data_IF_554060887662
#
_entry.id   IF_554060887662
#
_cell.length_a   1.000
_cell.length_b   1.000
_cell.length_c   1.000
_cell.angle_alpha   90.00
_cell.angle_beta   90.00
_cell.angle_gamma   90.00
#
_symmetry.space_group_name_H-M   'P 1'
#
loop_
_entity.id
_entity.type
_entity.pdbx_description
1 polymer ?
#
# COMPACT_ATOMS: atom_id res chain seq x y z
N UNK A 1 -52.69 -49.02 1.63
CA UNK A 1 -51.79 -49.77 2.54
C UNK A 1 -51.14 -49.10 3.57
N UNK A 2 -51.53 -48.97 4.59
CA UNK A 2 -50.41 -48.24 5.92
C UNK A 2 -49.62 -49.00 6.09
N UNK A 3 -47.89 -48.55 6.08
CA UNK A 3 -47.08 -49.60 7.09
C UNK A 3 -47.27 -48.28 8.46
N UNK A 4 -46.57 -48.67 9.47
CA UNK A 4 -46.11 -48.83 10.68
C UNK A 4 -44.98 -49.10 10.50
N UNK A 5 -43.52 -48.35 10.95
CA UNK A 5 -42.84 -48.77 11.69
C UNK A 5 -42.27 -47.94 12.98
N UNK A 6 -42.05 -48.86 14.22
CA UNK A 6 -41.51 -48.47 15.57
C UNK A 6 -40.64 -47.37 15.49
N UNK A 7 -40.75 -46.69 16.43
CA UNK A 7 -39.53 -45.97 17.23
C UNK A 7 -38.74 -46.61 17.61
N UNK A 8 -36.95 -46.32 17.58
CA UNK A 8 -36.20 -46.86 18.27
C UNK A 8 -35.33 -44.92 18.78
N UNK A 9 -35.29 -45.28 20.08
CA UNK A 9 -35.18 -44.52 20.73
C UNK A 9 -33.41 -44.27 20.92
N UNK A 10 -32.67 -43.25 20.85
CA UNK A 10 -30.86 -43.27 20.84
C UNK A 10 -30.96 -42.31 21.80
N UNK A 11 -29.87 -42.85 22.94
CA UNK A 11 -29.55 -41.86 23.93
C UNK A 11 -28.77 -40.58 23.84
N UNK A 12 -29.05 -39.30 24.72
CA UNK A 12 -28.35 -38.37 24.91
C UNK A 12 -27.20 -38.42 25.30
N UNK A 13 -26.05 -38.61 24.38
CA UNK A 13 -24.91 -38.14 25.15
C UNK A 13 -24.33 -36.91 25.13
N UNK A 14 -24.53 -36.38 26.79
CA UNK A 14 -24.05 -35.09 27.13
C UNK A 14 -21.98 -34.90 26.91
N UNK A 15 -21.40 -34.55 26.15
CA UNK A 15 -19.99 -34.14 26.15
C UNK A 15 -19.48 -32.98 27.17
N UNK A 16 -19.68 -33.06 28.57
CA UNK A 16 -19.21 -32.16 29.05
C UNK A 16 -17.41 -31.58 28.38
N UNK A 17 -17.78 -30.40 27.59
CA UNK A 17 -16.47 -29.30 27.05
C UNK A 17 -15.75 -29.01 28.18
N UNK A 18 -14.66 -29.37 28.10
CA UNK A 18 -13.89 -28.89 29.27
C UNK A 18 -13.02 -27.04 29.30
N UNK A 19 -13.43 -26.16 28.97
CA UNK A 19 -12.76 -24.89 28.89
C UNK A 19 -11.92 -24.90 29.60
N UNK A 20 -10.05 -25.18 29.06
CA UNK A 20 -9.05 -25.19 29.43
C UNK A 20 -9.08 -23.30 29.75
N UNK A 21 -9.10 -22.56 30.53
CA UNK A 21 -8.94 -21.41 30.55
C UNK A 21 -7.31 -20.93 30.71
N UNK A 22 -6.37 -21.03 29.94
CA UNK A 22 -5.13 -20.71 29.91
C UNK A 22 -5.17 -18.78 30.65
N UNK A 23 -4.72 -18.48 31.96
CA UNK A 23 -4.67 -16.88 32.17
C UNK A 23 -3.71 -16.46 31.04
N UNK A 24 -3.96 -15.84 29.71
CA UNK A 24 -3.40 -14.42 29.20
C UNK A 24 -2.84 -13.95 30.28
N UNK A 25 -1.55 -13.74 30.61
CA UNK A 25 -0.83 -12.58 30.79
C UNK A 25 -0.88 -11.36 30.09
N UNK A 26 -0.78 -10.23 30.24
CA UNK A 26 -1.03 -9.69 29.46
C UNK A 26 0.50 -8.95 29.65
N UNK A 27 1.06 -9.08 28.11
CA UNK A 27 2.10 -8.73 27.33
C UNK A 27 2.05 -7.27 27.56
N UNK A 28 2.99 -6.68 28.51
CA UNK A 28 3.17 -4.84 28.46
C UNK A 28 3.23 -4.53 26.75
N UNK A 29 2.28 -4.15 26.26
CA UNK A 29 2.14 -3.36 25.18
C UNK A 29 2.30 -1.46 25.21
N UNK A 30 4.02 -1.59 25.04
CA UNK A 30 4.22 -0.05 25.46
C UNK A 30 3.89 0.76 24.09
N UNK A 31 2.55 0.52 24.36
CA UNK A 31 2.00 1.78 23.55
C UNK A 31 2.82 3.32 23.63
N UNK A 32 3.86 4.02 23.19
CA UNK A 32 4.43 5.03 23.28
C UNK A 32 3.16 6.03 24.05
N UNK A 33 3.44 6.66 25.12
CA UNK A 33 2.25 7.45 25.53
C UNK A 33 2.04 8.31 24.66
N UNK A 34 1.05 8.47 23.58
CA UNK A 34 1.02 10.20 23.00
C UNK A 34 0.70 11.41 23.58
N UNK A 35 1.79 12.01 23.68
CA UNK A 35 1.28 13.43 24.38
C UNK A 35 0.76 14.03 23.79
N UNK A 36 -0.25 14.11 24.17
CA UNK A 36 -1.37 15.41 23.97
C UNK A 36 -0.81 16.82 23.41
N UNK A 37 -0.29 17.00 23.84
CA UNK A 37 0.35 18.14 23.08
C UNK A 37 1.00 18.06 22.03
N UNK A 38 2.02 16.97 21.21
CA UNK A 38 2.44 16.38 20.29
C UNK A 38 1.55 16.84 19.18
N UNK A 39 2.09 17.38 18.21
CA UNK A 39 1.66 17.36 16.60
C UNK A 39 2.67 17.33 15.57
N UNK A 40 1.94 16.63 14.18
CA UNK A 40 3.08 16.38 13.32
C UNK A 40 3.21 17.69 12.65
N UNK A 41 4.34 18.00 12.70
CA UNK A 41 4.97 19.58 11.76
C UNK A 41 5.33 19.22 10.51
N UNK A 42 5.93 18.25 10.53
CA UNK A 42 6.74 17.56 8.67
C UNK A 42 6.62 16.51 8.77
N UNK A 43 6.57 15.81 7.77
CA UNK A 43 6.87 14.32 6.93
C UNK A 43 7.80 14.48 6.15
N UNK A 44 9.04 13.60 5.87
CA UNK A 44 9.54 13.36 4.56
C UNK A 44 9.65 11.95 4.30
N UNK A 45 9.01 11.50 3.03
CA UNK A 45 8.65 10.40 2.86
C UNK A 45 10.33 9.62 1.30
N UNK A 46 10.28 8.98 2.07
CA UNK A 46 11.44 8.23 1.16
C UNK A 46 10.61 7.17 0.09
N UNK A 47 10.18 7.32 -0.88
CA UNK A 47 9.23 6.07 -1.35
C UNK A 47 10.04 5.65 -2.29
N UNK A 48 9.81 4.11 -2.29
CA UNK A 48 10.27 3.11 -3.76
C UNK A 48 8.90 3.28 -4.83
N UNK A 49 9.77 3.51 -5.89
CA UNK A 49 8.22 3.49 -7.29
C UNK A 49 7.23 2.07 -6.98
N UNK A 50 6.12 2.95 -7.55
CA UNK A 50 4.96 1.42 -7.93
C UNK A 50 5.35 0.01 -8.62
N UNK A 51 4.12 -0.37 -8.77
CA UNK A 51 4.50 -1.75 -9.70
C UNK A 51 4.82 -1.54 -10.96
N UNK A 52 5.86 -2.74 -11.48
CA UNK A 52 6.48 -2.59 -12.61
C UNK A 52 7.19 -3.50 -13.22
N UNK A 53 7.10 -4.29 -14.13
CA UNK A 53 7.82 -5.09 -15.33
C UNK A 53 9.03 -5.30 -14.56
N UNK A 54 9.47 -6.87 -15.05
CA UNK A 54 11.39 -6.85 -14.75
C UNK A 54 12.23 -5.48 -15.80
N UNK A 55 13.25 -5.14 -15.48
CA UNK A 55 13.74 -4.18 -16.07
C UNK A 55 14.36 -4.03 -17.68
N UNK A 56 14.34 -5.80 -18.05
CA UNK A 56 14.68 -6.27 -19.36
C UNK A 56 13.99 -7.44 -19.98
N UNK A 57 14.21 -7.20 -21.14
CA UNK A 57 13.16 -8.39 -21.98
C UNK A 57 14.47 -9.86 -21.48
N UNK A 58 15.40 -10.16 -21.26
CA UNK A 58 15.76 -11.45 -20.58
C UNK A 58 16.06 -11.17 -19.00
N UNK A 59 14.87 -11.82 -18.29
CA UNK A 59 14.63 -12.20 -17.02
C UNK A 59 15.55 -12.85 -16.18
N UNK A 60 15.93 -14.13 -17.07
CA UNK A 60 16.42 -15.25 -16.17
C UNK A 60 17.94 -15.63 -17.31
N UNK A 61 18.89 -16.32 -17.40
CA UNK A 61 19.78 -16.98 -17.78
C UNK A 61 18.74 -17.84 -18.48
N UNK A 62 19.02 -18.29 -20.10
CA UNK A 62 18.89 -19.65 -20.75
C UNK A 62 18.92 -20.87 -19.57
N UNK A 63 18.27 -21.71 -20.29
CA UNK A 63 17.44 -22.71 -18.94
C UNK A 63 16.86 -22.60 -17.59
N UNK A 64 17.06 -21.82 -17.43
CA UNK A 64 16.25 -21.77 -15.41
C UNK A 64 14.86 -21.73 -16.14
N UNK A 65 14.24 -21.21 -16.89
CA UNK A 65 12.72 -21.40 -16.47
C UNK A 65 12.31 -22.38 -18.21
N UNK A 66 11.52 -23.19 -18.05
CA UNK A 66 10.87 -24.07 -18.33
C UNK A 66 9.81 -23.91 -19.59
N UNK A 67 9.64 -22.49 -19.16
CA UNK A 67 8.10 -22.07 -19.68
C UNK A 67 8.85 -20.68 -20.01
N UNK A 68 7.74 -19.77 -21.16
CA UNK A 68 7.80 -18.10 -21.42
C UNK A 68 7.16 -17.65 -20.46
N UNK A 69 7.86 -16.62 -19.70
CA UNK A 69 7.62 -15.35 -18.60
C UNK A 69 5.97 -14.73 -19.61
N UNK A 70 5.29 -14.93 -18.40
CA UNK A 70 4.06 -14.06 -18.75
C UNK A 70 4.54 -12.14 -19.21
N UNK A 71 3.82 -11.67 -20.28
CA UNK A 71 3.97 -10.54 -20.95
C UNK A 71 3.60 -9.48 -19.76
N UNK A 72 3.12 -8.07 -19.90
CA UNK A 72 3.39 -7.24 -19.12
C UNK A 72 2.20 -6.07 -20.49
N UNK A 73 1.83 -5.60 -19.39
CA UNK A 73 0.77 -3.84 -20.74
C UNK A 73 1.98 -3.18 -21.01
N UNK A 74 2.93 -2.54 -20.44
CA UNK A 74 4.22 -1.63 -20.46
C UNK A 74 5.36 -2.34 -20.78
N UNK A 75 6.37 -1.13 -21.13
CA UNK A 75 7.68 -1.90 -21.72
C UNK A 75 8.50 -2.17 -20.31
N UNK A 76 9.58 -2.31 -20.28
CA UNK A 76 10.40 -2.81 -19.34
C UNK A 76 10.60 -1.74 -18.09
N UNK A 77 10.60 -2.05 -17.20
CA UNK A 77 10.90 -1.15 -16.12
C UNK A 77 9.63 0.12 -15.70
N UNK A 78 9.07 0.16 -16.46
CA UNK A 78 8.15 1.27 -16.83
C UNK A 78 7.30 0.67 -15.39
N UNK A 79 6.45 1.88 -15.27
CA UNK A 79 5.14 2.36 -14.27
C UNK A 79 3.70 1.13 -14.82
N UNK A 80 3.00 0.47 -14.29
CA UNK A 80 2.14 -0.32 -14.89
C UNK A 80 1.13 0.50 -14.79
N UNK A 81 -0.07 1.00 -15.35
CA UNK A 81 -1.49 1.27 -14.75
C UNK A 81 -2.05 0.66 -13.85
N UNK A 82 -1.88 -0.61 -13.15
CA UNK A 82 -2.10 -0.88 -11.83
C UNK A 82 -1.34 -0.49 -10.67
N UNK A 83 0.15 -0.41 -11.10
CA UNK A 83 0.99 0.22 -9.82
C UNK A 83 0.86 1.51 -9.80
N UNK A 84 0.50 2.51 -10.89
CA UNK A 84 0.12 3.76 -11.20
C UNK A 84 -1.31 4.03 -9.95
N UNK A 85 -2.54 2.99 -9.99
CA UNK A 85 -3.61 3.20 -9.29
C UNK A 85 -3.34 2.66 -8.20
N UNK A 86 -2.52 2.20 -7.48
CA UNK A 86 -2.30 1.74 -6.49
C UNK A 86 -1.55 2.76 -5.29
N UNK A 87 -0.23 3.47 -6.47
CA UNK A 87 0.30 4.64 -5.73
C UNK A 87 -0.95 5.70 -5.21
N UNK A 88 -1.68 6.21 -6.13
CA UNK A 88 -2.79 7.21 -6.31
C UNK A 88 -4.02 6.47 -4.89
N UNK A 89 -3.90 5.68 -4.57
CA UNK A 89 -5.15 5.30 -3.07
C UNK A 89 -3.89 5.26 -2.10
N UNK A 90 -3.07 4.84 -2.34
CA UNK A 90 -1.89 5.77 -0.97
C UNK A 90 -1.73 7.34 -0.84
N UNK A 91 -1.28 7.83 -2.13
CA UNK A 91 -1.47 9.41 -2.09
C UNK A 91 -3.25 9.70 -0.91
N UNK A 92 -4.12 8.81 -1.72
CA UNK A 92 -5.09 9.74 -0.91
C UNK A 92 -5.32 9.16 0.76
N UNK A 93 -4.88 7.84 0.82
CA UNK A 93 -4.78 7.70 2.70
C UNK A 93 -3.53 8.35 2.99
N UNK A 94 -2.66 9.03 2.54
CA UNK A 94 -1.67 10.02 3.31
C UNK A 94 -2.34 11.43 2.96
N UNK A 95 -3.35 11.44 2.68
CA UNK A 95 -4.04 12.79 2.46
C UNK A 95 -4.71 12.88 3.47
N UNK A 96 -5.71 11.57 3.59
CA UNK A 96 -6.31 11.69 4.87
C UNK A 96 -5.47 11.49 6.62
N UNK A 97 -4.69 11.16 6.57
CA UNK A 97 -4.12 10.36 7.87
C UNK A 97 -3.39 12.07 8.08
N UNK A 98 -2.71 12.72 6.83
CA UNK A 98 -1.97 14.38 7.49
C UNK A 98 -2.73 15.27 8.03
N UNK A 99 -4.12 15.04 7.02
CA UNK A 99 -5.18 15.97 8.10
C UNK A 99 -5.42 15.79 8.68
N UNK A 100 -5.79 14.73 9.35
CA UNK A 100 -6.19 13.65 10.81
C UNK A 100 -5.14 14.40 11.74
N UNK A 101 -3.77 14.70 11.43
CA UNK A 101 -3.11 14.86 11.90
C UNK A 101 -2.60 16.18 11.89
N UNK A 102 -3.14 17.37 11.50
CA UNK A 102 -3.42 18.66 11.23
C UNK A 102 -2.15 19.05 10.51
N UNK A 103 -1.32 18.15 9.69
CA UNK A 103 -0.50 18.86 8.23
C UNK A 103 -1.10 19.21 7.27
N UNK A 104 -1.88 18.86 6.83
CA UNK A 104 -2.58 19.50 5.05
C UNK A 104 -4.20 19.72 5.94
N UNK A 105 -4.95 20.47 5.13
CA UNK A 105 -6.05 20.21 4.82
C UNK A 105 -6.65 19.19 4.19
N UNK A 106 -8.14 19.04 4.64
CA UNK A 106 -8.74 17.44 4.38
C UNK A 106 -8.82 17.68 2.78
N UNK A 107 -9.36 18.62 2.10
CA UNK A 107 -10.13 19.09 0.39
C UNK A 107 -9.16 20.45 0.19
N UNK A 108 -9.58 20.51 -1.11
CA UNK A 108 -8.60 21.29 -1.19
C UNK A 108 -7.00 21.41 -1.84
N UNK A 109 -6.85 22.56 -2.49
CA UNK A 109 -4.93 22.31 -3.40
C UNK A 109 -4.06 22.54 -1.59
N UNK A 110 -2.68 22.08 -1.22
CA UNK A 110 -2.32 22.14 -0.26
C UNK A 110 -1.27 24.32 -0.67
N UNK A 111 -1.59 24.53 0.28
CA UNK A 111 -0.63 25.69 0.61
C UNK A 111 0.63 26.02 -0.74
N UNK A 112 0.85 26.96 -0.52
CA UNK A 112 2.08 27.00 -2.08
C UNK A 112 3.30 26.49 -1.24
N UNK A 113 4.16 25.93 -1.68
CA UNK A 113 5.53 25.36 -1.01
C UNK A 113 5.25 24.34 0.47
N UNK A 114 3.50 23.98 0.46
CA UNK A 114 3.56 22.86 1.59
C UNK A 114 3.90 21.84 1.18
N UNK A 115 4.21 21.14 -0.06
CA UNK A 115 4.16 19.77 -0.65
C UNK A 115 5.12 20.05 -1.63
N UNK A 116 6.38 19.53 -1.55
CA UNK A 116 7.55 19.44 -2.55
C UNK A 116 7.34 17.94 -2.67
N UNK A 117 7.53 17.63 -3.89
CA UNK A 117 7.19 16.44 -5.05
C UNK A 117 8.69 16.47 -5.97
N UNK A 118 10.18 15.07 -5.47
CA UNK A 118 11.45 14.79 -6.12
C UNK A 118 10.61 13.64 -6.74
N UNK A 119 11.60 13.21 -7.74
CA UNK A 119 12.14 12.08 -8.67
C UNK A 119 12.99 11.74 -8.87
N UNK A 120 13.86 10.75 -9.18
CA UNK A 120 14.86 10.16 -9.86
C UNK A 120 14.52 10.58 -11.38
N UNK A 121 15.32 10.39 -12.21
CA UNK A 121 15.48 10.53 -13.60
C UNK A 121 14.96 9.46 -14.26
N UNK A 122 14.22 8.04 -14.00
CA UNK A 122 13.71 7.37 -14.25
C UNK A 122 12.05 7.34 -14.47
N UNK A 123 11.63 6.91 -15.60
CA UNK A 123 10.13 7.57 -16.00
C UNK A 123 9.53 6.81 -14.65
N UNK A 124 9.70 5.72 -14.75
CA UNK A 124 8.60 4.53 -13.32
C UNK A 124 9.03 5.43 -12.19
N UNK A 125 9.69 6.27 -11.67
CA UNK A 125 9.69 6.91 -10.47
C UNK A 125 8.71 8.49 -10.39
N UNK A 126 9.50 8.68 -11.52
CA UNK A 126 8.36 10.00 -12.20
C UNK A 126 6.99 9.53 -12.13
N UNK A 127 6.52 8.67 -12.89
CA UNK A 127 5.13 8.47 -13.42
C UNK A 127 4.38 8.20 -11.30
N UNK A 128 5.36 7.89 -10.71
CA UNK A 128 5.14 6.99 -9.50
C UNK A 128 4.75 8.20 -8.95
N UNK A 129 5.59 9.39 -8.40
CA UNK A 129 5.60 10.38 -7.37
C UNK A 129 3.99 11.71 -8.51
N UNK A 130 4.03 11.51 -9.56
CA UNK A 130 2.87 12.24 -10.69
C UNK A 130 0.97 11.29 -9.62
N UNK A 131 1.27 10.12 -9.96
CA UNK A 131 0.62 9.70 -8.86
C UNK A 131 0.43 9.36 -7.59
N UNK A 132 0.92 9.64 -7.09
CA UNK A 132 0.88 10.37 -5.83
C UNK A 132 0.41 11.31 -5.26
N UNK A 133 1.09 12.50 -6.36
CA UNK A 133 0.48 14.01 -6.63
C UNK A 133 -0.75 14.15 -6.62
N UNK A 134 -1.48 12.87 -7.32
CA UNK A 134 -3.10 12.80 -7.66
C UNK A 134 -3.83 12.41 -6.85
N UNK A 135 -3.30 11.66 -6.12
CA UNK A 135 -3.69 10.82 -4.67
C UNK A 135 -3.41 11.75 -3.98
N UNK A 136 -3.17 12.65 -3.15
CA UNK A 136 -2.52 13.50 -1.78
C UNK A 136 -3.37 14.85 -2.39
N UNK A 137 -3.49 15.10 -3.62
CA UNK A 137 -4.19 16.85 -3.88
C UNK A 137 -4.81 16.51 -5.25
N UNK A 138 -5.87 16.11 -5.06
CA UNK A 138 -6.53 15.64 -6.58
C UNK A 138 -6.51 17.04 -7.41
N UNK A 139 -6.82 17.10 -8.61
CA UNK A 139 -7.23 17.95 -9.49
C UNK A 139 -6.12 19.46 -9.13
N UNK A 140 -4.97 19.59 -7.91
CA UNK A 140 -4.28 20.42 -8.03
C UNK A 140 -2.77 20.27 -8.72
N UNK A 141 -2.02 21.67 -9.05
CA UNK A 141 -1.34 21.65 -9.97
C UNK A 141 0.18 21.41 -9.15
N UNK A 142 0.17 20.21 -8.32
CA UNK A 142 1.27 19.62 -7.38
C UNK A 142 2.67 19.38 -8.72
N UNK A 143 3.61 20.06 -8.81
CA UNK A 143 4.75 19.63 -9.93
C UNK A 143 5.90 18.81 -9.21
N UNK A 144 5.94 17.95 -10.04
CA UNK A 144 7.15 16.72 -9.64
C UNK A 144 8.54 17.00 -10.02
N UNK A 145 9.64 17.70 -9.71
CA UNK A 145 10.97 18.06 -9.76
C UNK A 145 11.42 17.03 -10.24
N UNK A 146 12.30 16.66 -10.93
CA UNK A 146 12.79 15.66 -11.56
C UNK A 146 14.23 16.20 -12.30
N UNK A 147 15.45 15.09 -12.54
CA UNK A 147 16.68 15.76 -12.97
C UNK A 147 16.54 15.74 -14.48
N UNK A 148 16.56 16.38 -15.25
CA UNK A 148 16.52 16.83 -16.94
C UNK A 148 17.66 15.08 -17.64
N UNK A 149 18.44 14.95 -17.15
CA UNK A 149 19.00 13.37 -17.70
C UNK A 149 19.28 12.29 -16.74
N UNK A 150 19.47 11.14 -16.90
CA UNK A 150 20.18 10.57 -16.22
C UNK A 150 21.79 10.48 -15.81
N UNK A 151 22.36 11.77 -16.30
CA UNK A 151 23.91 12.08 -15.73
C UNK A 151 23.91 12.71 -14.89
N UNK A 152 22.29 13.98 -14.62
CA UNK A 152 21.99 14.93 -13.00
C UNK A 152 21.61 14.09 -11.89
N UNK A 153 21.35 12.75 -12.12
CA UNK A 153 20.68 11.92 -11.10
C UNK A 153 21.58 11.68 -10.05
N UNK A 154 21.38 12.55 -8.71
CA UNK A 154 22.42 12.17 -7.89
C UNK A 154 22.26 11.08 -7.02
N UNK A 155 21.59 9.69 -7.92
CA UNK A 155 21.63 8.22 -7.36
C UNK A 155 22.94 7.48 -7.02
#
# INVERSE_FOLDING_TARGET
MRFHFPAAALAASALLSACATTPTEPTPTTAASANPEARLERVVMLMRHGVRPPTKAMVTPPGVAAQDWPGWPVDWGELTPHGYDAVRLLGQWDRHHWADQGLLAAEGCPAAGQVHLAASSKSRTQATARALAEGLAPGCPLEVEFPATPADDAE
#
